data_IF_060771775495
#
_entry.id   IF_060771775495
#
_cell.length_a   1.000
_cell.length_b   1.000
_cell.length_c   1.000
_cell.angle_alpha   90.00
_cell.angle_beta   90.00
_cell.angle_gamma   90.00
#
_symmetry.space_group_name_H-M   'P 1'
#
loop_
_entity.id
_entity.type
_entity.pdbx_description
1 polymer ?
#
# COMPACT_ATOMS: atom_id res chain seq x y z
N UNK A 1 -7.72 9.75 6.66
CA UNK A 1 -6.35 8.94 8.16
C UNK A 1 -5.47 8.88 7.29
N UNK A 2 -4.36 8.96 7.62
CA UNK A 2 -2.76 8.75 6.97
C UNK A 2 -2.94 6.85 7.47
N UNK A 3 -1.97 6.41 6.44
CA UNK A 3 -1.49 5.00 7.03
C UNK A 3 -0.32 4.96 5.89
N UNK A 4 1.05 4.18 6.84
CA UNK A 4 1.90 3.20 5.98
C UNK A 4 1.30 2.30 4.78
N UNK A 5 2.59 1.51 4.27
CA UNK A 5 1.91 0.34 3.35
C UNK A 5 2.31 -0.31 4.05
N UNK A 6 4.03 -0.73 4.63
CA UNK A 6 4.79 -1.93 4.79
C UNK A 6 5.00 -1.92 6.37
N UNK A 7 4.31 -2.83 7.12
CA UNK A 7 4.18 -3.17 8.17
C UNK A 7 3.35 -2.82 8.69
N UNK A 8 2.21 -1.96 7.87
CA UNK A 8 1.06 -1.76 8.52
C UNK A 8 0.31 -2.07 7.98
N UNK A 9 -0.14 -1.73 6.75
CA UNK A 9 -1.20 -2.43 5.69
C UNK A 9 -0.78 -4.62 5.57
N UNK A 10 0.41 -3.92 5.07
CA UNK A 10 1.19 -5.31 4.39
C UNK A 10 2.09 -5.84 5.77
N UNK A 11 2.30 -7.29 5.56
CA UNK A 11 3.12 -7.84 5.83
C UNK A 11 4.46 -6.77 5.61
N UNK A 12 5.63 -6.99 6.77
CA UNK A 12 6.73 -6.62 6.28
C UNK A 12 7.66 -7.34 5.63
N UNK A 13 8.46 -6.55 4.27
CA UNK A 13 9.54 -7.22 2.94
C UNK A 13 10.16 -6.43 3.09
N UNK A 14 11.78 -6.89 2.59
CA UNK A 14 12.65 -6.16 2.22
C UNK A 14 12.56 -6.06 0.36
N UNK A 15 11.95 -4.85 0.32
CA UNK A 15 11.50 -4.34 -1.13
C UNK A 15 10.84 -5.11 -1.71
N UNK A 16 9.86 -5.15 -1.47
CA UNK A 16 8.14 -5.77 -2.14
C UNK A 16 8.35 -5.13 -3.55
N UNK A 17 8.53 -6.19 -5.03
CA UNK A 17 8.49 -5.06 -6.22
C UNK A 17 7.44 -5.76 -6.98
N UNK A 18 6.35 -6.80 -6.83
CA UNK A 18 5.65 -7.02 -7.66
C UNK A 18 4.31 -6.87 -6.83
N UNK A 19 2.97 -6.87 -7.30
CA UNK A 19 1.84 -6.94 -6.41
C UNK A 19 1.81 -8.68 -5.85
N UNK A 20 2.23 -9.57 -6.05
CA UNK A 20 2.21 -10.97 -5.29
C UNK A 20 3.01 -10.76 -3.47
N UNK A 21 4.04 -10.24 -3.45
CA UNK A 21 4.43 -9.57 -2.40
C UNK A 21 4.14 -8.62 -1.58
N UNK A 22 2.94 -8.48 -1.91
CA UNK A 22 1.94 -7.33 -0.95
C UNK A 22 0.66 -8.24 -0.33
N UNK A 23 1.18 -9.20 0.66
CA UNK A 23 0.48 -9.88 1.33
C UNK A 23 -0.20 -8.75 2.96
N UNK A 24 -1.32 -8.79 2.75
CA UNK A 24 -1.87 -8.23 3.57
C UNK A 24 -2.34 -8.99 4.65
N UNK A 25 -2.18 -7.89 6.20
CA UNK A 25 -2.52 -8.38 7.60
C UNK A 25 -4.18 -9.21 7.11
N UNK A 26 -4.32 -10.01 8.17
CA UNK A 26 -5.14 -10.55 8.23
C UNK A 26 -6.52 -9.60 9.07
N UNK A 27 -7.94 -9.65 8.69
CA UNK A 27 -8.32 -8.48 9.10
C UNK A 27 -8.96 -7.46 9.39
N UNK A 28 -7.38 -6.80 8.35
CA UNK A 28 -7.38 -5.50 8.27
C UNK A 28 -8.52 -4.85 7.50
N UNK A 29 -9.44 -5.85 6.69
CA UNK A 29 -10.36 -4.68 6.02
C UNK A 29 -11.16 -4.22 7.07
N UNK A 30 -11.86 -4.77 7.80
CA UNK A 30 -13.02 -4.35 9.03
C UNK A 30 -12.60 -3.12 9.27
N UNK A 31 -11.57 -2.69 10.15
CA UNK A 31 -11.07 -1.30 10.98
C UNK A 31 -10.96 -0.52 9.20
N UNK A 32 -10.67 -0.56 8.46
CA UNK A 32 -10.30 0.35 7.28
C UNK A 32 -12.02 0.60 6.86
N UNK A 33 -12.62 -0.47 6.76
CA UNK A 33 -13.99 0.05 6.82
C UNK A 33 -14.75 0.64 7.33
N UNK A 34 -14.85 0.36 8.83
CA UNK A 34 -15.10 1.08 9.59
C UNK A 34 -14.93 3.05 9.57
N UNK A 35 -13.45 2.68 9.03
CA UNK A 35 -13.24 4.16 9.29
C UNK A 35 -13.71 5.12 7.85
N UNK A 36 -13.91 4.19 6.73
CA UNK A 36 -14.45 5.06 5.64
C UNK A 36 -16.16 5.08 5.69
N UNK A 37 -16.54 4.16 6.57
CA UNK A 37 -18.30 4.69 7.12
C UNK A 37 -18.21 5.76 8.23
N UNK A 38 -17.49 5.84 8.58
CA UNK A 38 -17.10 6.92 10.07
C UNK A 38 -16.92 8.28 8.83
N UNK A 39 -16.67 8.38 7.59
CA UNK A 39 -16.21 9.16 6.96
C UNK A 39 -15.07 9.71 6.51
N UNK A 40 -13.95 8.94 7.01
CA UNK A 40 -13.26 9.00 7.30
C UNK A 40 -12.36 8.98 5.57
N UNK A 41 -11.46 9.99 4.69
CA UNK A 41 -10.52 9.16 3.59
C UNK A 41 -9.60 8.59 3.83
N UNK A 42 -9.17 7.43 3.45
CA UNK A 42 -7.85 6.57 3.45
C UNK A 42 -6.63 7.48 2.48
N UNK A 43 -5.65 7.67 3.22
CA UNK A 43 -4.61 7.82 2.10
C UNK A 43 -2.97 6.90 2.63
N UNK A 44 -2.84 6.17 1.90
CA UNK A 44 -1.87 5.58 1.75
C UNK A 44 -0.50 6.47 1.33
N UNK A 45 0.36 6.62 2.43
CA UNK A 45 1.55 7.19 2.13
C UNK A 45 2.79 7.10 2.66
N UNK A 46 3.87 6.04 1.68
CA UNK A 46 4.70 5.17 2.18
C UNK A 46 6.34 5.28 0.87
N UNK A 47 7.45 5.14 1.61
CA UNK A 47 8.59 5.08 0.82
C UNK A 47 9.04 4.28 0.42
N UNK A 48 9.10 4.36 -0.65
CA UNK A 48 9.27 3.50 -2.03
C UNK A 48 11.08 3.56 -2.57
N UNK A 49 11.70 3.06 -1.56
CA UNK A 49 13.74 3.66 -1.91
C UNK A 49 14.13 2.29 -2.88
N UNK A 50 13.37 1.44 -2.95
CA UNK A 50 13.59 0.33 -3.89
C UNK A 50 13.34 0.95 -5.47
N UNK A 51 12.68 1.86 -5.63
CA UNK A 51 12.93 2.33 -6.83
C UNK A 51 13.92 3.34 -6.95
N UNK A 52 14.35 4.02 -6.40
CA UNK A 52 15.72 4.85 -6.21
C UNK A 52 16.62 4.04 -6.37
N UNK A 53 17.15 2.77 -6.31
CA UNK A 53 17.75 1.47 -5.96
C UNK A 53 17.92 0.77 -7.24
N UNK A 54 17.01 1.00 -8.11
CA UNK A 54 16.82 0.23 -9.57
C UNK A 54 16.16 -1.02 -9.14
N UNK A 55 15.52 -1.60 -7.77
CA UNK A 55 14.98 -2.69 -7.75
C UNK A 55 14.01 -3.42 -8.68
N UNK A 56 13.38 -2.06 -8.90
CA UNK A 56 11.64 -2.23 -9.70
C UNK A 56 11.94 -0.58 -10.10
N UNK A 57 10.87 -1.05 -11.48
CA UNK A 57 10.48 0.59 -12.05
C UNK A 57 9.23 0.83 -11.84
N UNK A 58 8.92 2.30 -12.26
CA UNK A 58 7.73 3.07 -11.81
C UNK A 58 6.35 2.30 -12.42
N UNK A 59 6.87 1.31 -13.35
CA UNK A 59 5.35 0.29 -13.59
C UNK A 59 5.31 -0.49 -12.52
N UNK A 60 6.22 -1.56 -12.41
CA UNK A 60 6.03 -2.26 -11.10
C UNK A 60 5.19 -1.62 -9.83
N UNK A 61 5.90 -0.19 -9.73
CA UNK A 61 5.44 0.44 -8.84
C UNK A 61 3.94 1.14 -9.05
N UNK A 62 3.77 1.24 -9.61
CA UNK A 62 2.18 1.47 -10.01
C UNK A 62 1.58 0.00 -10.35
N UNK A 63 1.79 -1.04 -10.78
CA UNK A 63 1.35 -2.29 -9.98
C UNK A 63 0.32 -2.55 -8.88
N UNK A 64 1.90 -2.17 -7.95
CA UNK A 64 1.87 -2.71 -6.77
C UNK A 64 0.44 -1.65 -5.92
N UNK A 65 0.78 0.04 -6.85
CA UNK A 65 -0.61 0.55 -6.07
C UNK A 65 -1.93 0.18 -6.61
N UNK A 66 -2.15 -0.28 -7.99
CA UNK A 66 -3.07 -0.55 -8.41
C UNK A 66 -3.45 -1.86 -8.04
N UNK A 67 -3.11 -2.42 -7.31
CA UNK A 67 -3.45 -3.86 -6.52
C UNK A 67 -3.74 -3.51 -5.17
N UNK A 68 -3.19 -2.46 -4.69
CA UNK A 68 -3.42 -2.07 -3.69
C UNK A 68 -4.96 -1.26 -3.04
N UNK A 69 -4.77 -0.51 -4.24
CA UNK A 69 -6.08 0.38 -4.38
C UNK A 69 -7.57 -0.50 -4.73
N UNK A 70 -7.45 -1.79 -5.64
CA UNK A 70 -8.12 -2.28 -6.15
C UNK A 70 -9.09 -3.02 -4.70
N UNK A 71 -7.79 -3.46 -4.07
CA UNK A 71 -8.15 -4.60 -2.79
C UNK A 71 -8.08 -3.87 -1.64
N UNK A 72 -7.75 -2.75 -1.28
CA UNK A 72 -8.50 -2.23 0.31
C UNK A 72 -9.65 -0.67 -0.36
N UNK A 73 -9.83 -0.67 -1.75
CA UNK A 73 -10.52 1.00 -2.06
C UNK A 73 -9.65 2.30 -0.89
N UNK A 74 -8.42 2.24 -1.64
CA UNK A 74 -7.93 3.22 -0.49
C UNK A 74 -6.96 4.57 -1.80
N UNK A 75 -6.33 5.37 -1.31
CA UNK A 75 -6.10 6.28 -2.56
C UNK A 75 -4.51 6.41 -1.77
N UNK A 76 -3.42 6.35 -2.22
CA UNK A 76 -2.32 6.11 -2.71
C UNK A 76 -1.27 6.98 -3.29
N UNK A 77 -0.74 7.05 -2.21
CA UNK A 77 0.88 8.69 -2.63
C UNK A 77 1.67 7.78 -2.00
N UNK A 78 3.07 7.87 -3.61
CA UNK A 78 4.08 7.93 -2.88
C UNK A 78 4.86 8.99 -3.00
N UNK A 79 6.24 8.92 -2.23
CA UNK A 79 7.02 10.10 -2.03
C UNK A 79 8.28 9.43 -3.45
N UNK A 80 8.74 10.58 -3.82
CA UNK A 80 9.51 10.38 -5.28
C UNK A 80 11.19 10.77 -4.90
#
# INVERSE_FOLDING_TARGET
MFLDRDGTLTEPRHYPSAPDDLVLFSGIGPPLRALQDDGFALLVVTNQSGLARGLFDEEDLAAMHRYLGRVLKVLITADR
#
